data_IF_232671427273
#
_entry.id   IF_232671427273
#
_cell.length_a   1.000
_cell.length_b   1.000
_cell.length_c   1.000
_cell.angle_alpha   90.00
_cell.angle_beta   90.00
_cell.angle_gamma   90.00
#
_symmetry.space_group_name_H-M   'P 1'
#
loop_
_entity.id
_entity.type
_entity.pdbx_description
1 polymer ?
#
# COMPACT_ATOMS: atom_id res chain seq x y z
N UNK A 1 7.17 4.58 18.68
CA UNK A 1 6.27 5.31 17.41
C UNK A 1 6.53 5.25 16.41
N UNK A 2 7.71 6.01 15.94
CA UNK A 2 7.94 5.63 14.03
C UNK A 2 7.90 4.18 13.74
N UNK A 3 8.78 3.20 14.23
CA UNK A 3 9.24 1.57 14.14
C UNK A 3 7.40 1.13 13.83
N UNK A 4 6.83 1.63 15.06
CA UNK A 4 5.10 0.72 15.29
C UNK A 4 4.52 1.32 14.29
N UNK A 5 4.20 2.43 13.76
CA UNK A 5 3.95 3.39 12.73
C UNK A 5 3.88 2.81 11.18
N UNK A 6 5.19 2.44 11.47
CA UNK A 6 6.00 1.82 9.62
C UNK A 6 5.14 0.21 10.16
N UNK A 7 5.34 -0.62 10.98
CA UNK A 7 4.78 -1.88 11.08
C UNK A 7 3.25 -1.72 10.48
N UNK A 8 2.35 -0.42 11.04
CA UNK A 8 0.83 -0.91 10.99
C UNK A 8 0.53 -0.27 9.34
N UNK A 9 1.49 0.48 9.08
CA UNK A 9 0.36 1.04 7.93
C UNK A 9 1.32 -0.27 6.62
N UNK A 10 3.00 -0.85 7.07
CA UNK A 10 2.60 -2.19 6.41
C UNK A 10 1.97 -3.27 6.02
N UNK A 11 1.43 -3.02 7.41
CA UNK A 11 0.50 -4.07 7.55
C UNK A 11 -0.88 -4.05 6.96
N UNK A 12 -1.57 -2.84 6.80
CA UNK A 12 -2.57 -2.40 5.88
C UNK A 12 -2.34 -1.96 4.84
N UNK A 13 -0.93 -1.94 4.31
CA UNK A 13 -0.68 -1.87 2.53
C UNK A 13 -1.04 -3.38 2.04
N UNK A 14 -0.27 -4.29 3.03
CA UNK A 14 -0.13 -5.72 2.56
C UNK A 14 -1.74 -6.23 2.18
N UNK A 15 -2.54 -6.18 3.02
CA UNK A 15 -4.19 -6.65 3.40
C UNK A 15 -4.64 -5.91 1.95
N UNK A 16 -4.21 -4.69 1.66
CA UNK A 16 -4.67 -3.78 0.50
C UNK A 16 -4.61 -4.51 -0.72
N UNK A 17 -3.39 -4.61 -0.43
CA UNK A 17 -2.41 -5.38 -1.72
C UNK A 17 -2.74 -7.30 -2.57
N UNK A 18 -3.67 -7.75 -1.34
CA UNK A 18 -4.23 -9.24 -1.61
C UNK A 18 -5.49 -8.83 -1.84
N UNK A 19 -6.08 -8.06 -1.53
CA UNK A 19 -7.69 -7.99 -1.55
C UNK A 19 -7.42 -7.18 -3.09
N UNK A 20 -6.52 -6.29 -3.75
CA UNK A 20 -7.10 -6.03 -5.15
C UNK A 20 -6.61 -6.99 -5.97
N UNK A 21 -4.95 -8.02 -5.76
CA UNK A 21 -5.14 -8.84 -6.25
C UNK A 21 -6.11 -9.94 -6.25
N UNK A 22 -6.65 -10.17 -5.28
CA UNK A 22 -7.22 -11.05 -5.74
C UNK A 22 -8.53 -10.83 -6.45
N UNK A 23 -9.07 -9.21 -6.68
CA UNK A 23 -10.10 -8.49 -7.31
C UNK A 23 -9.42 -9.01 -8.40
N UNK A 24 -8.18 -8.55 -8.86
CA UNK A 24 -7.84 -8.30 -10.09
C UNK A 24 -7.74 -10.41 -11.12
N UNK A 25 -7.41 -10.93 -10.16
CA UNK A 25 -7.17 -12.65 -10.52
C UNK A 25 -8.79 -13.39 -10.84
N UNK A 26 -9.65 -13.05 -9.99
CA UNK A 26 -10.96 -13.77 -9.74
C UNK A 26 -12.23 -13.21 -9.96
N UNK A 27 -11.89 -11.97 -10.26
CA UNK A 27 -13.51 -11.12 -10.51
C UNK A 27 -12.93 -10.35 -11.99
N UNK A 28 -12.07 -10.42 -12.64
CA UNK A 28 -11.68 -9.89 -13.65
C UNK A 28 -12.28 -10.06 -15.02
N UNK A 29 -13.60 -11.44 -15.00
CA UNK A 29 -14.42 -11.46 -15.70
C UNK A 29 -16.15 -10.55 -15.03
N UNK A 30 -15.86 -10.75 -14.10
CA UNK A 30 -17.05 -9.60 -13.62
C UNK A 30 -17.05 -8.00 -13.12
N UNK A 31 -15.96 -7.96 -13.38
CA UNK A 31 -15.65 -6.24 -13.10
C UNK A 31 -16.55 -5.83 -14.48
N UNK A 32 -17.86 -5.04 -14.21
CA UNK A 32 -18.72 -4.33 -14.61
C UNK A 32 -17.86 -2.79 -14.92
N UNK A 33 -18.24 -1.98 -15.70
CA UNK A 33 -17.43 -0.55 -16.02
C UNK A 33 -17.54 0.33 -14.48
N UNK A 34 -18.29 0.02 -13.24
CA UNK A 34 -18.32 0.44 -12.25
C UNK A 34 -17.37 -0.53 -10.89
N UNK A 35 -16.97 -1.85 -11.76
CA UNK A 35 -15.76 -2.43 -11.22
C UNK A 35 -14.44 -1.88 -11.13
N UNK A 36 -14.49 -1.32 -12.57
CA UNK A 36 -13.18 -1.35 -13.23
C UNK A 36 -12.89 0.12 -12.29
N UNK A 37 -13.96 1.11 -12.53
CA UNK A 37 -13.60 2.68 -11.47
C UNK A 37 -13.23 2.51 -9.82
N UNK A 38 -13.77 1.20 -9.46
CA UNK A 38 -13.42 0.72 -7.72
C UNK A 38 -12.25 0.54 -7.89
N UNK A 39 -11.73 -0.37 -8.54
CA UNK A 39 -10.20 -1.12 -8.56
C UNK A 39 -9.64 -0.20 -8.95
N UNK A 40 -10.10 1.18 -9.85
CA UNK A 40 -8.70 1.84 -10.06
C UNK A 40 -8.98 3.05 -8.72
N UNK A 41 -10.44 3.14 -8.03
CA UNK A 41 -9.87 3.73 -6.81
C UNK A 41 -9.16 2.98 -5.39
N UNK A 42 -8.82 1.65 -5.15
CA UNK A 42 -8.56 0.84 -4.43
C UNK A 42 -7.02 0.84 -5.22
N UNK A 43 -6.48 1.17 -6.05
CA UNK A 43 -4.80 0.99 -6.69
C UNK A 43 -4.17 2.32 -6.70
N UNK A 44 -5.05 3.18 -6.61
CA UNK A 44 -4.60 4.66 -6.18
C UNK A 44 -4.34 4.80 -4.69
N UNK A 45 -5.35 3.79 -4.05
CA UNK A 45 -5.31 4.47 -2.60
C UNK A 45 -3.78 3.23 -1.85
N UNK A 46 -4.11 2.33 -2.78
CA UNK A 46 -2.35 1.09 -2.53
C UNK A 46 -1.21 2.35 -2.56
N UNK A 47 -1.27 2.85 -4.16
CA UNK A 47 0.05 3.55 -4.57
C UNK A 47 0.10 5.09 -3.21
N UNK A 48 -1.02 5.18 -2.63
CA UNK A 48 -0.87 6.36 -1.69
C UNK A 48 -0.40 5.72 -0.15
N UNK A 49 -0.52 4.38 -0.37
CA UNK A 49 -0.07 4.06 0.75
C UNK A 49 1.29 3.46 0.88
N UNK A 50 1.84 2.76 -0.17
CA UNK A 50 3.02 2.28 -0.38
C UNK A 50 3.91 3.71 -0.63
N UNK A 51 3.57 5.21 -1.10
CA UNK A 51 4.28 5.86 -1.35
C UNK A 51 4.66 6.57 0.45
N UNK A 52 3.81 6.74 1.21
CA UNK A 52 3.18 7.15 2.86
C UNK A 52 4.51 5.64 3.09
N UNK A 53 4.56 4.59 3.36
CA UNK A 53 5.96 3.53 3.41
C UNK A 53 6.81 3.70 2.88
N UNK A 54 7.43 4.19 2.09
CA UNK A 54 8.59 4.87 1.39
C UNK A 54 9.34 5.83 2.05
N UNK A 55 8.20 7.07 2.25
CA UNK A 55 8.72 8.18 2.89
C UNK A 55 8.91 7.86 4.53
N UNK A 56 8.13 7.10 5.16
CA UNK A 56 8.34 6.51 6.37
C UNK A 56 9.63 5.62 6.76
N UNK A 57 9.63 4.86 5.69
CA UNK A 57 11.25 3.78 5.77
C UNK A 57 12.08 4.90 5.80
N UNK A 58 12.64 5.90 4.98
CA UNK A 58 13.43 6.84 4.90
C UNK A 58 13.73 7.82 5.81
N UNK A 59 12.58 7.78 6.23
CA UNK A 59 12.85 8.72 7.51
C UNK A 59 12.77 7.97 8.83
N UNK A 60 12.65 6.71 8.92
CA UNK A 60 12.96 5.72 10.49
C UNK A 60 14.09 4.73 10.46
N UNK A 61 14.72 4.47 8.61
CA UNK A 61 15.80 3.89 9.03
C UNK A 61 17.12 4.30 8.00
N UNK A 62 17.02 5.91 7.51
CA UNK A 62 17.91 6.39 6.84
C UNK A 62 18.72 7.23 7.28
N UNK A 63 18.65 8.22 8.73
CA UNK A 63 19.43 8.56 9.81
C UNK A 63 20.64 8.14 10.51
N UNK A 64 20.64 6.66 10.70
CA UNK A 64 21.58 5.91 10.97
C UNK A 64 22.84 6.33 10.85
N UNK A 65 22.92 6.86 9.24
CA UNK A 65 24.41 6.78 8.07
C UNK A 65 25.23 7.97 8.42
N UNK A 66 24.76 9.15 9.14
CA UNK A 66 25.10 10.46 9.48
C UNK A 66 25.84 10.75 10.67
N UNK A 67 26.21 9.93 11.58
CA UNK A 67 26.73 10.05 12.78
C UNK A 67 27.60 8.70 12.84
N UNK A 68 28.56 9.26 11.69
CA UNK A 68 29.89 8.51 11.94
C UNK A 68 31.09 8.97 11.60
#
# INVERSE_FOLDING_TARGET
MKKTLFFVISAITFILLIDVTSKLISDIDRLTEYGWGFLAGKLILLLVFLLLLLLLYKKTFTKKSSEK
#
